data_IF_077741232750
#
_entry.id   IF_077741232750
#
_cell.length_a   1.000
_cell.length_b   1.000
_cell.length_c   1.000
_cell.angle_alpha   90.00
_cell.angle_beta   90.00
_cell.angle_gamma   90.00
#
_symmetry.space_group_name_H-M   'P 1'
#
loop_
_entity.id
_entity.type
_entity.pdbx_description
1 polymer ?
#
# COMPACT_ATOMS: atom_id res chain seq x y z
N UNK A 1 24.34 -24.89 6.53
CA UNK A 1 25.34 -25.18 8.02
C UNK A 1 26.20 -24.34 8.09
N UNK A 2 25.94 -23.09 8.68
CA UNK A 2 27.16 -22.21 9.82
C UNK A 2 27.76 -22.59 10.32
N UNK A 3 29.01 -22.03 11.02
CA UNK A 3 29.59 -22.38 11.61
C UNK A 3 29.59 -22.18 13.08
N UNK A 4 29.46 -22.87 14.25
CA UNK A 4 29.33 -22.76 15.69
C UNK A 4 30.90 -22.32 16.12
N UNK A 5 31.03 -21.28 16.87
CA UNK A 5 31.98 -20.70 17.56
C UNK A 5 31.97 -21.15 19.30
N UNK A 6 31.96 -22.42 19.82
CA UNK A 6 31.69 -22.87 20.94
C UNK A 6 33.37 -22.05 22.31
N UNK A 7 32.75 -21.38 22.85
CA UNK A 7 33.95 -20.92 23.95
C UNK A 7 33.42 -22.12 25.07
N UNK A 8 35.29 -23.10 25.57
CA UNK A 8 34.64 -23.50 26.57
C UNK A 8 35.31 -23.20 27.70
N UNK A 9 34.92 -22.49 29.05
CA UNK A 9 35.83 -22.74 30.20
C UNK A 9 35.05 -23.79 31.67
N UNK A 10 35.62 -24.84 31.56
CA UNK A 10 35.20 -25.83 32.58
C UNK A 10 35.53 -25.56 33.93
N UNK A 11 34.13 -25.60 34.56
CA UNK A 11 34.19 -25.98 36.44
C UNK A 11 33.10 -26.12 36.65
N UNK A 12 33.10 -27.33 37.29
CA UNK A 12 32.25 -28.04 37.86
C UNK A 12 30.82 -27.19 38.37
N UNK A 13 29.49 -27.36 38.05
CA UNK A 13 28.66 -26.88 38.41
C UNK A 13 27.36 -27.22 37.71
N UNK A 14 25.96 -27.36 37.98
CA UNK A 14 24.63 -27.62 37.22
C UNK A 14 24.69 -26.29 36.24
N UNK A 15 24.78 -26.92 34.69
CA UNK A 15 24.35 -25.99 33.48
C UNK A 15 22.92 -25.55 33.84
N UNK A 16 22.00 -24.95 34.10
CA UNK A 16 21.54 -24.20 34.07
C UNK A 16 21.30 -23.25 32.22
N UNK A 17 21.15 -24.55 31.52
CA UNK A 17 21.17 -23.90 30.26
C UNK A 17 19.81 -22.60 29.80
N UNK A 18 20.45 -21.13 30.45
CA UNK A 18 19.68 -20.24 29.85
C UNK A 18 19.59 -19.79 28.54
N UNK A 19 18.43 -20.37 27.70
CA UNK A 19 18.40 -20.42 26.25
C UNK A 19 18.01 -18.88 26.20
N UNK A 20 19.02 -17.81 25.97
CA UNK A 20 18.73 -16.57 25.62
C UNK A 20 18.41 -16.82 24.51
N UNK A 21 17.18 -16.66 24.21
CA UNK A 21 16.55 -16.48 22.58
C UNK A 21 17.34 -14.93 22.15
N UNK A 22 18.48 -14.60 21.41
CA UNK A 22 18.80 -13.51 20.63
C UNK A 22 17.84 -12.86 19.93
N UNK A 23 17.52 -11.80 20.50
CA UNK A 23 16.70 -11.01 19.66
C UNK A 23 17.90 -10.47 18.48
N UNK A 24 17.15 -11.03 17.28
CA UNK A 24 18.08 -10.46 16.39
C UNK A 24 18.20 -8.92 16.52
N UNK A 25 19.30 -8.43 16.78
CA UNK A 25 19.50 -6.33 16.36
C UNK A 25 18.64 -5.97 15.44
N UNK A 26 17.97 -5.20 15.18
CA UNK A 26 16.76 -4.27 14.91
C UNK A 26 18.43 -3.63 14.23
N UNK A 27 18.13 -3.53 12.89
CA UNK A 27 19.35 -2.73 11.89
C UNK A 27 19.67 -1.42 11.64
N UNK A 28 19.98 -0.61 12.18
CA UNK A 28 19.31 0.77 12.08
C UNK A 28 19.45 1.61 10.91
N UNK A 29 20.29 0.60 9.84
CA UNK A 29 20.02 0.97 8.28
C UNK A 29 18.47 0.63 8.01
N UNK A 30 17.87 -0.25 8.77
CA UNK A 30 16.60 -0.77 8.20
C UNK A 30 15.47 -0.20 8.59
N UNK A 31 15.70 0.25 9.71
CA UNK A 31 14.83 1.16 11.28
C UNK A 31 14.36 2.12 10.63
N UNK A 32 12.86 1.84 10.10
CA UNK A 32 11.52 3.33 10.10
C UNK A 32 10.62 3.02 10.81
N UNK A 33 9.61 4.37 11.49
CA UNK A 33 8.33 4.21 11.37
C UNK A 33 7.77 4.92 10.66
N UNK A 34 6.15 5.47 11.24
CA UNK A 34 5.11 6.66 10.52
C UNK A 34 5.27 7.69 11.80
N UNK A 35 5.37 7.37 12.53
CA UNK A 35 5.52 8.39 14.35
C UNK A 35 6.89 8.86 14.63
N UNK A 36 7.00 10.18 15.05
CA UNK A 36 8.05 10.63 16.07
C UNK A 36 9.38 10.72 15.29
N UNK A 37 10.27 10.80 15.58
CA UNK A 37 11.88 11.23 14.59
C UNK A 37 11.92 10.51 14.01
N UNK A 38 11.16 9.05 13.70
CA UNK A 38 11.47 8.38 12.27
C UNK A 38 10.89 8.08 11.68
N UNK A 39 9.44 8.97 11.31
CA UNK A 39 8.47 9.43 11.04
C UNK A 39 8.55 9.54 9.21
N UNK A 40 7.68 10.05 8.51
CA UNK A 40 7.59 10.41 7.06
C UNK A 40 8.80 11.57 6.84
N UNK A 41 8.80 12.45 7.56
CA UNK A 41 9.15 14.34 7.64
C UNK A 41 10.85 13.84 7.70
N UNK A 42 11.62 12.82 8.04
CA UNK A 42 12.43 12.39 8.76
C UNK A 42 13.17 11.16 8.01
N UNK A 43 12.58 10.27 7.57
CA UNK A 43 13.46 9.49 6.73
C UNK A 43 14.10 9.74 5.99
N UNK A 44 14.59 10.54 5.12
CA UNK A 44 15.78 10.93 4.05
C UNK A 44 16.97 11.87 5.35
N UNK A 45 16.60 12.06 6.22
CA UNK A 45 17.24 12.60 7.46
C UNK A 45 18.15 11.56 7.96
N UNK A 46 17.57 11.15 8.37
CA UNK A 46 17.93 10.02 9.62
C UNK A 46 18.32 9.07 8.63
N UNK A 47 18.57 8.47 7.26
CA UNK A 47 19.47 7.41 6.25
C UNK A 47 19.67 8.18 5.25
N UNK A 48 21.08 8.25 5.14
CA UNK A 48 21.33 8.82 4.23
C UNK A 48 21.36 8.55 2.23
N UNK A 49 20.91 7.09 2.28
CA UNK A 49 20.39 5.72 1.60
C UNK A 49 18.83 6.12 0.81
N UNK A 50 18.03 6.89 1.83
CA UNK A 50 16.92 7.34 1.61
C UNK A 50 16.65 8.69 1.26
N UNK A 51 17.56 9.37 0.70
CA UNK A 51 18.02 10.67 0.70
C UNK A 51 16.64 10.74 -0.47
N UNK A 52 16.30 10.30 -1.14
CA UNK A 52 15.08 10.42 -2.07
C UNK A 52 13.83 10.87 -1.25
N UNK A 53 13.45 10.61 -0.72
CA UNK A 53 12.12 10.85 0.70
C UNK A 53 12.52 12.24 0.91
N UNK A 54 13.84 13.03 0.91
CA UNK A 54 13.47 14.52 1.34
C UNK A 54 14.15 15.00 -0.34
N UNK A 55 14.65 14.85 -0.92
CA UNK A 55 15.52 15.74 -1.94
C UNK A 55 14.79 15.25 -3.19
N UNK A 56 13.69 14.22 -3.18
CA UNK A 56 13.02 13.71 -4.52
C UNK A 56 12.39 15.24 -4.81
N UNK A 57 12.13 14.95 -6.15
CA UNK A 57 11.09 16.22 -6.95
C UNK A 57 9.53 15.43 -7.56
N UNK A 58 9.59 13.82 -7.52
CA UNK A 58 8.62 13.20 -8.05
C UNK A 58 7.76 12.45 -6.49
N UNK A 59 7.76 12.67 -5.54
CA UNK A 59 7.51 11.96 -4.66
C UNK A 59 5.96 11.94 -4.22
N UNK A 60 5.64 10.70 -3.80
CA UNK A 60 4.13 10.53 -3.71
C UNK A 60 4.04 9.69 -1.78
N UNK A 61 2.53 9.93 -1.90
CA UNK A 61 1.58 10.40 -2.63
C UNK A 61 1.42 11.45 -3.08
N UNK A 62 0.66 12.07 -3.59
CA UNK A 62 -0.16 13.62 -3.67
C UNK A 62 -1.40 13.91 -3.36
N UNK A 63 -2.06 14.94 -3.61
CA UNK A 63 -3.22 15.37 -3.62
C UNK A 63 -3.68 15.26 -5.40
N UNK A 64 -4.62 14.82 -5.37
CA UNK A 64 -5.61 14.59 -6.89
C UNK A 64 -6.42 15.85 -6.55
N UNK A 65 -5.81 17.01 -7.24
CA UNK A 65 -7.06 18.31 -8.16
C UNK A 65 -8.15 17.81 -9.16
N UNK A 66 -9.10 17.56 -9.06
CA UNK A 66 -10.14 17.45 -10.36
C UNK A 66 -9.57 18.23 -11.41
N UNK A 67 -9.96 19.55 -10.76
CA UNK A 67 -9.63 20.87 -11.56
C UNK A 67 -8.46 20.77 -12.79
N UNK A 68 -7.24 20.25 -12.11
CA UNK A 68 -6.35 20.50 -12.56
C UNK A 68 -5.52 19.27 -13.36
N UNK A 69 -6.45 18.12 -13.59
CA UNK A 69 -6.75 16.90 -14.24
C UNK A 69 -6.76 17.04 -15.51
N UNK A 70 -5.54 16.91 -16.56
CA UNK A 70 -5.25 16.86 -17.58
C UNK A 70 -6.05 15.03 -18.50
N UNK A 71 -7.30 15.78 -19.40
CA UNK A 71 -7.64 14.50 -19.68
C UNK A 71 -6.87 14.22 -20.92
N UNK A 72 -6.84 12.62 -21.00
CA UNK A 72 -5.63 12.24 -22.41
C UNK A 72 -6.55 10.95 -22.64
N UNK A 73 -6.62 11.37 -24.10
CA UNK A 73 -7.69 10.21 -24.98
C UNK A 73 -7.00 9.33 -25.08
N UNK A 74 -5.97 8.97 -25.01
CA UNK A 74 -4.92 7.63 -25.71
C UNK A 74 -4.81 6.94 -24.61
N UNK A 75 -5.33 7.33 -23.14
CA UNK A 75 -5.04 6.65 -22.02
C UNK A 75 -6.26 5.27 -21.60
N UNK A 76 -5.06 3.80 -22.11
CA UNK A 76 -6.33 2.70 -22.88
C UNK A 76 -6.75 2.10 -21.55
N UNK A 77 -8.06 1.31 -21.13
CA UNK A 77 -8.65 1.29 -20.27
C UNK A 77 -7.07 -0.45 -19.62
N UNK A 78 -7.18 -0.22 -18.30
CA UNK A 78 -6.18 -0.93 -17.45
C UNK A 78 -6.43 -2.56 -17.56
N UNK A 79 -5.89 -3.06 -17.46
CA UNK A 79 -5.88 -4.44 -17.92
C UNK A 79 -4.95 -5.52 -16.69
N UNK A 80 -6.34 -6.15 -15.81
CA UNK A 80 -5.39 -7.03 -14.82
C UNK A 80 -5.84 -8.88 -15.37
N UNK A 81 -4.77 -9.28 -15.19
CA UNK A 81 -5.14 -10.83 -15.43
C UNK A 81 -6.05 -11.69 -13.91
N UNK A 82 -6.70 -12.55 -14.57
CA UNK A 82 -8.25 -12.93 -13.69
C UNK A 82 -7.54 -14.07 -13.08
N UNK A 83 -6.71 -14.54 -13.35
CA UNK A 83 -5.81 -15.92 -12.60
C UNK A 83 -5.44 -15.73 -10.78
N UNK A 84 -6.32 -16.61 -9.99
CA UNK A 84 -6.03 -16.67 -8.98
C UNK A 84 -4.67 -16.96 -8.27
N UNK A 85 -3.51 -16.28 -7.28
CA UNK A 85 -2.64 -16.95 -6.83
C UNK A 85 -2.32 -17.40 -5.36
N UNK A 86 -1.24 -18.06 -5.06
CA UNK A 86 -1.42 -17.99 -2.93
C UNK A 86 -0.60 -17.27 -3.11
N UNK A 87 -0.50 -16.75 -1.62
CA UNK A 87 0.41 -15.68 -1.57
C UNK A 87 0.30 -15.41 0.58
N UNK A 88 1.34 -14.84 0.94
CA UNK A 88 1.77 -14.63 2.42
C UNK A 88 0.65 -13.44 2.50
N UNK A 89 -0.02 -13.57 3.72
CA UNK A 89 -0.06 -12.13 4.32
C UNK A 89 0.30 -12.09 5.57
N UNK A 90 0.83 -10.52 5.85
CA UNK A 90 1.50 -10.61 7.11
C UNK A 90 1.37 -9.61 8.06
N UNK A 91 1.21 -9.06 8.74
CA UNK A 91 1.87 -8.04 9.40
C UNK A 91 3.48 -7.65 10.10
N UNK A 92 3.63 -6.51 9.10
CA UNK A 92 5.50 -6.58 8.86
C UNK A 92 5.68 -5.66 10.12
N UNK A 93 4.94 -5.32 10.98
CA UNK A 93 4.57 -4.09 12.28
C UNK A 93 4.63 -2.34 11.55
N UNK A 94 5.13 -2.64 10.12
CA UNK A 94 4.55 -1.19 9.75
C UNK A 94 3.08 -1.32 8.35
N UNK A 95 3.21 -2.36 8.29
CA UNK A 95 1.35 -2.15 7.59
C UNK A 95 1.23 -3.96 7.42
N UNK A 96 -0.34 -4.19 6.40
CA UNK A 96 -0.27 -5.22 6.50
C UNK A 96 -0.22 -5.36 4.67
N UNK A 97 0.65 -6.27 4.78
CA UNK A 97 1.17 -6.39 3.53
C UNK A 97 0.74 -8.23 3.06
N UNK A 98 0.06 -8.10 1.82
CA UNK A 98 0.04 -9.64 1.02
C UNK A 98 1.18 -9.81 0.06
N UNK A 99 2.09 -10.54 -0.16
CA UNK A 99 2.79 -10.93 -1.04
C UNK A 99 3.17 -12.28 -1.84
N UNK A 100 2.73 -12.32 -3.43
CA UNK A 100 2.94 -13.30 -4.10
C UNK A 100 3.69 -14.30 -3.47
N UNK A 101 3.70 -16.03 -3.62
CA UNK A 101 4.88 -16.74 -3.44
C UNK A 101 5.20 -16.73 -5.02
N UNK A 102 6.57 -17.38 -5.08
CA UNK A 102 7.75 -17.34 -5.53
C UNK A 102 7.12 -18.48 -6.59
N UNK A 103 6.46 -19.63 -6.09
CA UNK A 103 6.34 -20.62 -7.17
C UNK A 103 4.71 -20.91 -7.78
N UNK A 104 4.50 -19.83 -7.84
CA UNK A 104 2.91 -19.71 -8.85
C UNK A 104 3.01 -19.84 -10.32
N UNK A 105 2.24 -20.68 -10.90
CA UNK A 105 2.72 -21.66 -12.18
C UNK A 105 2.32 -20.38 -13.05
N UNK A 106 1.31 -19.60 -13.06
CA UNK A 106 0.77 -18.48 -13.72
C UNK A 106 0.96 -16.92 -12.71
N UNK A 107 1.64 -15.88 -13.22
CA UNK A 107 1.85 -14.56 -12.52
C UNK A 107 0.29 -14.07 -13.52
N UNK A 108 0.35 -12.71 -11.89
CA UNK A 108 -0.86 -11.63 -12.29
C UNK A 108 -0.23 -10.67 -13.16
N UNK A 109 -0.43 -10.76 -14.37
CA UNK A 109 0.07 -9.59 -15.12
C UNK A 109 -1.05 -8.22 -15.19
N UNK A 110 -0.11 -6.90 -15.27
CA UNK A 110 -0.47 -5.75 -15.10
C UNK A 110 -0.61 -5.00 -16.60
N UNK A 111 -1.21 -4.31 -17.59
CA UNK A 111 -1.10 -3.74 -18.51
C UNK A 111 -2.17 -2.90 -19.20
N UNK A 112 -1.91 -2.22 -19.99
CA UNK A 112 -2.84 -1.36 -20.43
C UNK A 112 -2.96 0.06 -19.48
N UNK A 113 -3.76 0.78 -19.66
CA UNK A 113 -3.48 2.29 -18.96
C UNK A 113 -2.92 2.91 -19.30
N UNK A 114 -2.25 3.22 -18.60
CA UNK A 114 -0.85 4.61 -19.23
C UNK A 114 0.78 3.95 -19.32
N UNK A 115 0.37 2.12 -19.09
CA UNK A 115 1.77 1.24 -19.22
C UNK A 115 2.54 0.78 -20.71
N UNK A 116 3.48 1.25 -21.22
CA UNK A 116 3.55 0.92 -22.15
C UNK A 116 4.59 -0.41 -22.29
N UNK A 117 4.81 -1.40 -21.23
CA UNK A 117 5.59 -2.35 -20.77
C UNK A 117 4.23 -3.84 -19.66
N UNK A 118 4.47 -4.83 -20.12
CA UNK A 118 3.88 -5.56 -19.20
C UNK A 118 4.75 -5.73 -18.02
N UNK A 119 3.70 -5.33 -16.68
CA UNK A 119 4.09 -5.49 -14.93
C UNK A 119 3.52 -6.76 -14.73
N UNK A 120 4.05 -7.40 -13.68
CA UNK A 120 3.69 -8.46 -13.31
C UNK A 120 3.60 -7.97 -11.80
N UNK A 121 2.12 -8.49 -10.83
CA UNK A 121 2.05 -8.08 -9.79
C UNK A 121 3.31 -9.06 -8.85
N UNK A 122 3.10 -8.27 -7.59
CA UNK A 122 4.27 -8.34 -6.82
C UNK A 122 3.58 -8.54 -5.05
N UNK A 123 3.33 -7.22 -4.69
CA UNK A 123 2.67 -7.45 -3.43
C UNK A 123 1.05 -6.13 -3.12
N UNK A 124 0.55 -6.18 -2.36
CA UNK A 124 0.15 -4.95 -1.85
C UNK A 124 -0.46 -4.89 -0.52
N UNK A 125 -0.27 -3.37 -0.29
CA UNK A 125 -0.29 -2.72 0.97
C UNK A 125 -1.24 -2.15 1.22
N UNK A 126 -1.90 -2.20 2.37
CA UNK A 126 -2.77 -1.71 3.43
C UNK A 126 -2.51 -0.49 4.15
N UNK A 127 -2.74 0.95 3.73
CA UNK A 127 -2.52 1.95 4.33
C UNK A 127 -3.98 2.11 5.15
N UNK A 128 -4.21 2.71 6.86
CA UNK A 128 -5.18 3.05 7.34
C UNK A 128 -5.22 3.53 8.39
N UNK A 129 -6.04 4.71 8.96
CA UNK A 129 -5.94 5.71 9.94
C UNK A 129 -6.57 5.17 11.45
N UNK A 130 -6.11 5.64 11.99
CA UNK A 130 -6.80 5.51 13.55
C UNK A 130 -8.51 5.84 13.57
N UNK A 131 -8.83 6.90 12.76
CA UNK A 131 -9.90 7.20 12.79
C UNK A 131 -10.98 7.51 11.17
N UNK A 132 -12.03 7.61 11.12
CA UNK A 132 -12.65 7.11 10.10
C UNK A 132 -12.67 8.40 8.33
N UNK A 133 -11.79 9.67 8.97
CA UNK A 133 -11.61 10.59 8.40
C UNK A 133 -10.38 10.61 7.34
N UNK A 134 -9.30 9.85 8.22
CA UNK A 134 -7.99 9.80 7.65
C UNK A 134 -7.52 8.59 7.45
N UNK A 135 -6.23 7.98 6.68
CA UNK A 135 -5.93 6.61 6.33
C UNK A 135 -5.49 6.35 5.09
N UNK A 136 -5.68 7.23 4.35
CA UNK A 136 -5.46 7.22 2.33
C UNK A 136 -4.30 8.01 2.88
N UNK A 137 -3.22 7.68 1.67
CA UNK A 137 -2.11 8.01 1.38
C UNK A 137 -2.55 9.19 0.45
N UNK A 138 -2.69 9.13 -0.71
CA UNK A 138 -3.56 9.73 -1.75
C UNK A 138 -4.85 10.72 -0.86
N UNK A 139 -4.99 12.01 -1.64
CA UNK A 139 -6.03 12.60 -1.61
C UNK A 139 -6.93 13.08 -2.62
N UNK A 140 -8.09 13.17 -2.39
CA UNK A 140 -8.83 13.83 -3.71
C UNK A 140 -9.49 15.01 -3.01
N UNK A 141 -9.24 16.57 -3.94
CA UNK A 141 -9.24 17.65 -3.36
C UNK A 141 -9.23 18.24 -1.81
N UNK A 142 -7.98 17.68 -1.59
CA UNK A 142 -7.82 17.25 0.07
C UNK A 142 -8.18 16.82 1.10
N UNK A 143 -9.40 16.47 0.44
CA UNK A 143 -10.21 15.16 1.46
C UNK A 143 -9.26 13.63 1.22
N UNK A 144 -8.92 13.31 2.75
CA UNK A 144 -8.66 11.29 2.60
C UNK A 144 -9.82 10.59 2.77
N UNK A 145 -9.56 9.35 2.66
CA UNK A 145 -10.19 8.51 3.11
C UNK A 145 -9.65 7.54 3.90
N UNK A 146 -10.52 6.84 4.81
CA UNK A 146 -10.44 6.06 5.98
C UNK A 146 -9.24 4.98 5.92
N UNK A 147 -8.91 4.85 4.47
CA UNK A 147 -7.69 3.84 3.91
C UNK A 147 -7.58 3.75 2.68
N UNK A 148 -6.66 3.20 2.65
CA UNK A 148 -6.16 2.92 0.77
C UNK A 148 -5.20 1.26 0.79
N UNK A 149 -5.42 0.66 -0.38
CA UNK A 149 -4.81 -0.37 -0.85
C UNK A 149 -3.83 -0.37 -2.06
N UNK A 150 -2.68 -0.62 -1.90
CA UNK A 150 -1.95 -0.50 -3.04
C UNK A 150 -1.83 -1.33 -3.79
N UNK A 151 -1.47 -2.01 -4.96
CA UNK A 151 -1.22 -3.01 -5.81
C UNK A 151 0.10 -2.82 -6.19
N UNK A 152 1.23 -3.41 -5.65
CA UNK A 152 2.20 -3.26 -6.77
C UNK A 152 2.82 -4.32 -7.49
N UNK A 153 3.45 -3.78 -8.54
CA UNK A 153 3.98 -4.47 -10.07
C UNK A 153 5.25 -4.18 -10.29
N UNK A 154 6.26 -5.12 -10.84
CA UNK A 154 7.25 -4.76 -11.21
C UNK A 154 7.42 -5.17 -13.08
N UNK A 155 7.84 -3.97 -13.55
CA UNK A 155 8.31 -4.47 -14.73
C UNK A 155 9.05 -6.04 -15.63
N UNK A 156 8.24 -6.68 -15.36
CA UNK A 156 8.91 -8.38 -15.93
C UNK A 156 9.07 -7.91 -17.90
N UNK A 157 9.26 -7.53 -18.10
CA UNK A 157 9.71 -7.10 -19.50
C UNK A 157 10.83 -6.55 -19.71
N UNK A 158 11.39 -6.17 -18.62
CA UNK A 158 12.79 -5.11 -18.58
C UNK A 158 13.00 -5.72 -17.44
N UNK A 159 13.16 -6.28 -16.18
CA UNK A 159 13.45 -6.53 -14.91
C UNK A 159 13.49 -8.01 -14.90
N UNK A 160 14.34 -8.34 -14.07
CA UNK A 160 14.29 -9.91 -13.90
C UNK A 160 13.34 -10.47 -12.37
N UNK A 161 13.79 -8.96 -11.17
CA UNK A 161 12.49 -9.36 -10.10
C UNK A 161 12.12 -7.74 -9.79
N UNK A 162 11.72 -8.01 -8.96
CA UNK A 162 11.01 -6.38 -8.13
C UNK A 162 12.16 -5.53 -7.47
N UNK A 163 12.98 -6.37 -6.79
CA UNK A 163 13.70 -5.93 -6.47
C UNK A 163 15.33 -4.95 -7.15
N UNK A 164 15.12 -5.55 -8.22
CA UNK A 164 16.19 -4.87 -10.00
C UNK A 164 15.45 -3.89 -10.03
N UNK A 165 13.74 -3.94 -10.10
CA UNK A 165 13.34 -3.02 -10.98
C UNK A 165 13.00 -1.73 -10.16
N UNK A 166 13.14 -1.84 -8.58
CA UNK A 166 12.73 -0.98 -7.72
C UNK A 166 13.44 0.41 -8.03
N UNK A 167 14.67 0.08 -8.31
CA UNK A 167 15.42 1.70 -8.33
C UNK A 167 16.18 1.89 -9.99
N UNK A 168 14.94 1.07 -10.69
CA UNK A 168 15.47 1.28 -12.67
C UNK A 168 13.96 2.11 -13.34
N UNK A 169 14.28 2.99 -14.07
CA UNK A 169 13.03 3.81 -14.49
C UNK A 169 12.29 2.81 -14.88
N UNK A 170 10.61 3.22 -14.95
CA UNK A 170 9.85 2.36 -15.24
C UNK A 170 9.84 1.47 -15.14
N UNK A 171 10.13 0.92 -13.54
CA UNK A 171 9.95 -0.11 -13.09
C UNK A 171 8.92 -0.78 -12.69
N UNK A 172 8.64 0.33 -11.46
CA UNK A 172 7.54 -0.43 -10.77
C UNK A 172 6.20 0.35 -11.51
N UNK A 173 4.74 -0.08 -11.01
CA UNK A 173 3.63 -0.18 -11.30
C UNK A 173 3.29 0.08 -9.39
N UNK A 174 1.73 1.33 -9.65
CA UNK A 174 1.15 0.88 -8.77
C UNK A 174 0.17 1.36 -8.85
N UNK A 175 -1.28 0.31 -7.80
CA UNK A 175 -2.66 0.64 -8.63
C UNK A 175 -3.19 0.90 -7.12
N UNK A 176 -3.42 2.20 -6.61
CA UNK A 176 -3.91 2.23 -5.83
C UNK A 176 -5.68 2.32 -5.89
N UNK A 177 -6.00 2.02 -4.93
CA UNK A 177 -7.54 1.82 -4.60
C UNK A 177 -7.83 2.84 -3.40
N UNK A 178 -8.99 3.58 -3.52
CA UNK A 178 -9.12 4.18 -1.82
C UNK A 178 -10.24 3.81 -1.22
N UNK A 179 -10.14 3.15 -0.15
CA UNK A 179 -11.41 2.71 0.76
C UNK A 179 -12.22 3.84 1.10
N UNK A 180 -13.85 3.48 1.31
CA UNK A 180 -14.64 3.82 1.83
C UNK A 180 -15.23 3.35 3.10
N UNK A 181 -16.11 3.57 3.92
CA UNK A 181 -17.23 2.97 4.69
C UNK A 181 -18.11 3.09 4.13
N UNK A 182 -18.73 1.08 3.94
CA UNK A 182 -20.04 0.82 3.58
C UNK A 182 -20.72 0.09 3.93
N UNK A 183 -21.40 -0.21 3.99
CA UNK A 183 -22.70 -1.59 4.51
C UNK A 183 -21.91 -2.86 4.01
N UNK A 184 -21.60 -2.91 2.86
CA UNK A 184 -20.94 -4.28 2.01
C UNK A 184 -19.46 -3.91 1.62
N UNK A 185 -18.60 -5.01 2.42
CA UNK A 185 -17.13 -4.96 1.71
C UNK A 185 -17.21 -5.47 0.36
N UNK A 186 -16.16 -5.25 -0.27
CA UNK A 186 -15.53 -6.13 -1.28
C UNK A 186 -15.01 -7.51 -0.80
N UNK A 187 -15.79 -8.25 -1.80
CA UNK A 187 -15.53 -10.03 -1.50
C UNK A 187 -14.29 -10.31 -1.57
N UNK A 188 -13.46 -9.96 -2.22
CA UNK A 188 -12.25 -10.48 -2.07
C UNK A 188 -11.39 -9.53 -1.29
N UNK A 189 -11.30 -8.44 -0.76
CA UNK A 189 -10.93 -7.68 0.94
C UNK A 189 -11.50 -8.18 2.04
N UNK A 190 -12.21 -8.95 2.17
CA UNK A 190 -12.81 -10.03 3.20
C UNK A 190 -12.00 -11.08 3.22
N UNK A 191 -11.17 -11.49 2.55
CA UNK A 191 -10.01 -12.53 2.05
C UNK A 191 -8.98 -12.39 3.26
N UNK A 192 -8.45 -11.32 3.38
CA UNK A 192 -7.53 -10.67 4.53
C UNK A 192 -8.60 -10.17 5.64
N UNK A 193 -9.42 -9.41 5.53
CA UNK A 193 -9.87 -8.81 6.83
C UNK A 193 -10.65 -10.26 8.29
N UNK A 194 -10.38 -11.26 7.52
CA UNK A 194 -11.22 -12.29 7.83
C UNK A 194 -10.16 -13.19 9.23
N UNK A 195 -8.59 -13.38 8.27
CA UNK A 195 -8.22 -13.53 8.98
C UNK A 195 -6.89 -12.52 9.74
N UNK A 196 -7.40 -11.35 10.16
CA UNK A 196 -6.75 -10.59 10.67
C UNK A 196 -6.29 -10.83 12.50
N UNK A 197 -7.08 -11.56 13.18
CA UNK A 197 -6.80 -12.00 13.87
C UNK A 197 -5.41 -12.80 14.27
N UNK A 198 -4.97 -13.35 13.12
CA UNK A 198 -4.03 -14.57 12.68
C UNK A 198 -3.07 -13.60 13.04
N UNK A 199 -2.78 -12.66 12.68
CA UNK A 199 -1.36 -11.71 12.24
C UNK A 199 -1.86 -10.52 13.18
N UNK A 200 -2.34 -10.69 14.48
CA UNK A 200 -2.77 -9.71 15.07
C UNK A 200 -0.81 -9.02 15.74
N UNK A 201 -0.17 -9.52 15.89
CA UNK A 201 1.15 -9.18 16.15
C UNK A 201 2.54 -8.59 14.74
N UNK A 202 2.96 -7.89 14.80
CA UNK A 202 4.22 -7.59 13.91
C UNK A 202 5.02 -9.07 13.66
N UNK A 203 5.49 -9.22 12.97
CA UNK A 203 6.38 -10.86 12.34
C UNK A 203 5.28 -12.09 12.14
N UNK A 204 3.70 -11.31 12.04
CA UNK A 204 3.26 -13.00 12.09
C UNK A 204 2.28 -12.75 10.54
N UNK A 205 2.44 -14.15 10.61
CA UNK A 205 2.58 -14.25 8.94
C UNK A 205 1.64 -15.29 8.44
N UNK A 206 1.00 -15.34 7.67
CA UNK A 206 0.25 -16.68 6.81
C UNK A 206 -0.15 -16.93 5.79
N UNK A 207 -0.44 -18.21 5.54
CA UNK A 207 -0.78 -18.61 3.39
C UNK A 207 -2.34 -18.04 3.21
N UNK A 208 -2.52 -17.41 2.06
CA UNK A 208 -3.89 -17.36 1.59
C UNK A 208 -4.04 -17.47 0.20
N UNK A 209 -4.59 -19.03 0.21
CA UNK A 209 -4.77 -19.78 -1.18
C UNK A 209 -5.52 -19.06 -1.92
N UNK A 210 -5.31 -18.68 -3.57
CA UNK A 210 -6.65 -18.73 -4.34
C UNK A 210 -7.08 -17.01 -4.45
N UNK A 211 -6.82 -16.33 -4.06
CA UNK A 211 -6.62 -14.94 -3.49
C UNK A 211 -6.94 -14.27 -5.75
N UNK A 212 -7.61 -13.35 -6.18
CA UNK A 212 -8.08 -13.04 -6.95
C UNK A 212 -7.40 -11.38 -6.91
N UNK A 213 -6.53 -11.05 -7.58
CA UNK A 213 -6.05 -9.71 -7.47
C UNK A 213 -7.23 -8.72 -8.35
N UNK A 214 -7.76 -8.97 -9.36
CA UNK A 214 -8.28 -8.64 -9.97
C UNK A 214 -9.96 -8.39 -9.48
N UNK A 215 -10.67 -9.13 -8.49
CA UNK A 215 -11.32 -8.84 -7.95
C UNK A 215 -11.76 -7.92 -7.09
N UNK A 216 -10.47 -7.95 -7.03
CA UNK A 216 -10.10 -5.96 -5.63
C UNK A 216 -10.59 -4.60 -6.48
N UNK A 217 -10.72 -4.92 -7.68
CA UNK A 217 -10.62 -3.49 -8.29
C UNK A 217 -12.00 -3.49 -8.61
N UNK A 218 -12.68 -2.31 -8.24
CA UNK A 218 -13.80 -1.65 -8.31
C UNK A 218 -14.93 -1.42 -9.83
N UNK A 219 -15.75 -1.38 -10.38
CA UNK A 219 -16.37 -1.29 -11.54
C UNK A 219 -16.75 -0.50 -12.00
N UNK A 220 -14.95 -0.08 -12.35
CA UNK A 220 -14.85 1.79 -13.52
C UNK A 220 -13.77 1.29 -14.10
N UNK A 221 -13.66 1.99 -15.46
CA UNK A 221 -12.35 2.26 -16.47
C UNK A 221 -12.19 3.47 -15.77
N UNK A 222 -12.87 4.22 -15.43
CA UNK A 222 -11.79 5.57 -14.98
C UNK A 222 -10.86 5.69 -13.60
N UNK A 223 -9.87 6.31 -14.48
CA UNK A 223 -8.17 6.13 -13.56
C UNK A 223 -7.88 7.80 -13.63
N UNK A 224 -6.54 8.12 -13.23
CA UNK A 224 -5.94 9.01 -12.73
C UNK A 224 -4.60 8.54 -12.90
N UNK A 225 -3.55 8.58 -13.47
CA UNK A 225 -2.10 8.75 -13.11
C UNK A 225 -1.29 9.76 -14.04
N UNK A 226 -0.12 9.54 -12.80
CA UNK A 226 0.88 10.58 -12.75
C UNK A 226 2.27 9.52 -12.69
N UNK A 227 3.45 9.98 -12.54
CA UNK A 227 5.46 9.26 -12.45
C UNK A 227 5.15 9.84 -11.08
N UNK A 228 5.43 8.43 -9.81
CA UNK A 228 5.68 9.44 -8.80
C UNK A 228 6.67 8.40 -8.10
N UNK A 229 6.80 8.09 -6.86
CA UNK A 229 7.89 7.60 -6.05
C UNK A 229 6.99 6.06 -5.06
N UNK A 230 7.79 5.35 -4.80
CA UNK A 230 7.75 4.59 -3.52
C UNK A 230 6.75 5.29 -2.48
N UNK A 231 5.56 5.03 -1.74
CA UNK A 231 5.35 6.02 -0.28
C UNK A 231 5.63 5.46 1.04
N UNK A 232 6.91 4.55 0.92
CA UNK A 232 7.64 4.04 1.81
C UNK A 232 9.66 4.03 1.33
N UNK A 233 10.47 4.12 2.16
CA UNK A 233 11.75 4.43 1.93
C UNK A 233 12.06 3.06 1.22
N UNK A 234 13.25 3.37 0.46
CA UNK A 234 13.77 4.47 0.32
C UNK A 234 13.60 5.36 -0.85
N UNK A 235 11.82 5.83 -0.79
CA UNK A 235 11.23 6.37 -2.04
C UNK A 235 11.52 6.69 -3.02
N UNK A 236 12.20 5.67 -3.57
CA UNK A 236 12.23 5.75 -5.08
C UNK A 236 11.18 6.26 -5.80
N UNK A 237 11.71 7.18 -7.37
CA UNK A 237 11.25 7.72 -8.27
C UNK A 237 10.84 6.76 -9.28
N UNK A 238 10.64 5.94 -9.44
CA UNK A 238 10.62 4.31 -10.17
C UNK A 238 9.02 4.29 -10.68
N UNK A 239 7.70 4.86 -10.15
CA UNK A 239 6.88 4.23 -9.83
C UNK A 239 5.68 4.73 -10.90
N UNK A 240 4.91 4.20 -11.31
CA UNK A 240 3.89 4.21 -12.35
C UNK A 240 2.57 4.46 -11.81
N UNK A 241 1.86 5.81 -10.85
CA UNK A 241 0.73 5.41 -10.45
C UNK A 241 -0.24 5.59 -11.27
N UNK A 242 -1.04 4.00 -10.60
CA UNK A 242 -3.01 4.48 -11.23
C UNK A 242 -3.74 4.56 -10.23
N UNK A 243 -4.29 5.65 -9.96
CA UNK A 243 -5.35 5.77 -8.97
C UNK A 243 -6.55 5.75 -9.91
N UNK A 244 -7.69 4.35 -8.76
CA UNK A 244 -9.20 4.64 -9.84
C UNK A 244 -10.10 4.92 -9.28
N UNK A 245 -10.89 5.96 -10.08
CA UNK A 245 -11.76 6.72 -9.71
C UNK A 245 -12.95 6.25 -8.52
N UNK A 246 -13.06 5.20 -8.75
CA UNK A 246 -14.34 4.83 -7.83
C UNK A 246 -13.65 4.11 -6.24
N UNK A 247 -13.95 4.32 -5.44
CA UNK A 247 -13.41 3.44 -4.06
C UNK A 247 -14.27 1.66 -4.22
N UNK A 248 -13.22 1.03 -3.40
CA UNK A 248 -13.84 -0.15 -2.66
C UNK A 248 -14.50 0.11 -1.24
N UNK A 249 -15.37 -0.92 -1.04
CA UNK A 249 -15.99 -0.56 0.28
C UNK A 249 -15.20 -1.47 1.45
N UNK A 250 -15.01 -0.91 2.78
CA UNK A 250 -14.98 -1.64 3.51
C UNK A 250 -15.73 -1.30 4.64
N UNK A 251 -16.15 -2.26 5.83
CA UNK A 251 -17.23 -2.26 6.99
C UNK A 251 -16.35 -1.40 7.61
N UNK A 252 -17.16 -0.65 8.62
CA UNK A 252 -16.45 -0.40 10.25
C UNK A 252 -16.30 -1.74 11.15
N UNK A 253 -16.41 -2.61 10.98
CA UNK A 253 -16.08 -3.59 12.04
C UNK A 253 -14.90 -4.42 11.07
N UNK A 254 -14.28 -4.35 9.96
CA UNK A 254 -13.17 -4.68 9.06
C UNK A 254 -12.08 -3.42 9.74
N UNK A 255 -12.60 -2.35 9.59
CA UNK A 255 -11.79 -1.29 9.79
C UNK A 255 -11.32 -0.83 11.23
N UNK A 256 -12.30 -1.33 12.12
CA UNK A 256 -11.86 -1.44 14.03
C UNK A 256 -10.89 -2.71 14.04
N UNK A 257 -11.11 -4.07 13.16
CA UNK A 257 -10.50 -4.98 13.09
C UNK A 257 -8.59 -4.64 12.98
N UNK A 258 -8.73 -4.09 11.65
CA UNK A 258 -7.33 -3.65 10.91
C UNK A 258 -6.89 -2.62 12.24
N UNK A 259 -7.50 -1.97 12.91
CA UNK A 259 -7.16 -0.87 14.16
C UNK A 259 -6.46 -1.96 15.45
N UNK A 260 -7.12 -2.68 15.70
CA UNK A 260 -6.34 -3.33 16.25
C UNK A 260 -5.15 -4.74 16.41
N UNK A 261 -4.66 -4.41 15.30
CA UNK A 261 -3.54 -4.81 15.13
C UNK A 261 -2.44 -4.13 15.69
N UNK A 262 -0.97 -4.56 15.66
CA UNK A 262 -0.23 -4.37 16.70
C UNK A 262 1.25 -4.06 16.01
N UNK A 263 1.90 -3.04 16.28
CA UNK A 263 3.45 -3.27 15.62
C UNK A 263 4.15 -3.80 15.79
N UNK A 264 4.55 -4.21 16.77
CA UNK A 264 5.30 -5.23 17.88
C UNK A 264 4.89 -6.69 18.17
N UNK A 265 5.85 -7.43 18.28
CA UNK A 265 5.84 -8.69 18.10
C UNK A 265 4.85 -9.37 19.74
N UNK A 266 4.36 -10.15 20.03
CA UNK A 266 3.32 -11.35 20.90
C UNK A 266 3.89 -10.58 22.04
N UNK A 267 5.46 -10.72 22.35
CA UNK A 267 5.82 -10.01 23.98
C UNK A 267 6.06 -8.87 23.89
N UNK A 268 6.47 -7.99 22.89
CA UNK A 268 6.61 -6.43 23.09
C UNK A 268 5.70 -5.76 22.09
N UNK A 269 4.32 -6.02 21.84
CA UNK A 269 3.37 -5.21 21.00
C UNK A 269 3.62 -3.92 20.78
N UNK A 270 4.12 -2.98 21.44
CA UNK A 270 4.68 -1.80 20.96
C UNK A 270 2.77 -1.10 20.77
N UNK A 271 3.01 -0.21 19.75
CA UNK A 271 1.93 0.75 19.60
C UNK A 271 0.70 -0.28 18.71
N UNK A 272 -0.57 0.07 19.08
CA UNK A 272 -1.36 -0.30 17.88
C UNK A 272 -0.46 -0.04 16.66
N UNK A 273 -0.73 -0.82 15.28
CA UNK A 273 -0.66 -0.30 13.69
C UNK A 273 -1.95 0.09 13.48
N UNK A 274 -1.47 1.92 13.12
CA UNK A 274 -2.28 2.47 12.83
C UNK A 274 -1.73 4.14 12.47
N UNK A 275 -2.87 4.62 11.54
CA UNK A 275 -1.95 5.90 10.94
C UNK A 275 -0.74 5.64 10.10
N UNK A 276 -0.76 4.59 9.67
CA UNK A 276 0.54 3.65 8.68
C UNK A 276 0.44 4.38 7.43
N UNK A 277 0.55 5.70 7.04
CA UNK A 277 0.62 6.60 5.53
C UNK A 277 1.19 7.84 5.71
N UNK A 278 1.83 7.63 4.52
CA UNK A 278 2.62 9.10 4.25
C UNK A 278 1.71 9.98 3.99
N UNK A 279 2.21 11.27 4.20
CA UNK A 279 0.94 12.62 4.25
C UNK A 279 1.11 12.74 2.61
N UNK A 280 0.60 13.82 2.08
CA UNK A 280 0.28 14.00 0.23
C UNK A 280 1.81 14.73 0.43
N UNK A 281 2.62 15.06 -1.01
CA UNK A 281 3.71 15.25 -1.62
C UNK A 281 3.61 16.38 -2.26
N UNK A 282 4.53 17.04 -2.48
CA UNK A 282 4.36 18.26 -3.46
C UNK A 282 4.19 17.90 -4.73
N UNK A 283 3.33 18.29 -5.72
CA UNK A 283 3.06 17.76 -7.02
C UNK A 283 4.55 18.31 -8.23
N UNK A 284 5.35 19.42 -7.68
CA UNK A 284 5.99 19.62 -8.41
C UNK A 284 5.79 19.90 -9.41
N UNK A 285 4.53 20.72 -10.05
CA UNK A 285 4.16 20.35 -12.13
C UNK A 285 4.14 19.60 -12.29
N UNK A 286 3.96 18.73 -11.93
CA UNK A 286 3.94 17.16 -12.34
C UNK A 286 2.47 17.40 -13.15
N UNK A 287 2.36 16.32 -14.44
CA UNK A 287 0.69 16.21 -14.94
C UNK A 287 0.46 15.11 -14.42
N UNK A 288 -0.73 15.24 -13.84
CA UNK A 288 -1.53 14.28 -13.70
C UNK A 288 -2.93 13.66 -14.92
N UNK A 289 -2.85 13.05 -15.08
CA UNK A 289 -3.49 12.97 -16.21
C UNK A 289 -4.55 11.46 -16.33
N UNK A 290 -6.03 12.08 -16.91
CA UNK A 290 -6.67 11.07 -16.66
C UNK A 290 -7.35 10.56 -18.29
N UNK A 291 -8.38 9.43 -17.89
CA UNK A 291 -8.85 8.96 -18.73
C UNK A 291 -10.62 9.97 -18.71
N UNK A 292 -11.01 10.69 -17.51
CA UNK A 292 -12.08 11.11 -17.68
C UNK A 292 -12.24 12.01 -18.30
N UNK A 293 -13.53 12.38 -19.30
CA UNK A 293 -13.35 13.24 -20.07
C UNK A 293 -14.25 14.08 -19.48
N UNK A 294 -14.31 15.34 -18.63
CA UNK A 294 -15.07 16.24 -17.98
C UNK A 294 -16.02 17.21 -18.77
N UNK A 295 -15.62 17.17 -20.28
CA UNK A 295 -16.49 18.13 -20.97
C UNK A 295 -17.53 17.42 -21.37
N UNK A 296 -17.04 16.01 -21.62
CA UNK A 296 -18.73 15.72 -22.14
C UNK A 296 -19.70 15.41 -21.22
N UNK A 297 -20.62 16.36 -21.39
CA UNK A 297 -21.79 16.37 -20.60
C UNK A 297 -22.54 14.90 -20.64
N UNK A 298 -22.15 13.53 -19.86
CA UNK A 298 -23.24 12.65 -19.76
C UNK A 298 -24.14 12.48 -19.56
N UNK A 299 -25.20 11.48 -20.36
CA UNK A 299 -26.54 11.68 -20.19
C UNK A 299 -27.11 12.29 -18.60
N UNK A 300 -27.87 13.12 -18.67
CA UNK A 300 -28.20 13.40 -17.03
C UNK A 300 -28.83 12.13 -16.35
N UNK A 301 -28.84 10.81 -16.60
CA UNK A 301 -29.19 9.77 -15.72
C UNK A 301 -27.82 8.64 -15.40
N UNK A 302 -27.14 9.67 -14.84
CA UNK A 302 -25.80 8.68 -13.65
C UNK A 302 -26.42 8.16 -13.26
N UNK A 303 -27.09 6.60 -12.71
CA UNK A 303 -27.79 6.13 -11.10
C UNK A 303 -27.23 6.28 -10.35
N UNK A 304 -25.67 6.41 -10.21
CA UNK A 304 -24.91 6.03 -8.98
C UNK A 304 -24.11 7.69 -8.52
N UNK A 305 -24.42 8.92 -9.08
CA UNK A 305 -23.71 10.18 -8.86
C UNK A 305 -24.94 10.82 -8.55
N UNK A 306 -25.60 10.73 -7.65
CA UNK A 306 -26.41 11.72 -6.69
C UNK A 306 -26.06 12.71 -7.02
N UNK A 307 -26.57 14.17 -7.53
CA UNK A 307 -26.11 15.06 -7.69
C UNK A 307 -26.31 16.45 -6.36
N UNK A 308 -27.00 15.68 -5.25
CA UNK A 308 -27.72 16.25 -4.31
C UNK A 308 -26.99 15.60 -2.87
N UNK A 309 -25.59 15.91 -2.91
CA UNK A 309 -25.33 16.04 -1.33
C UNK A 309 -25.38 17.86 -1.08
N UNK A 310 -26.44 17.66 -0.19
CA UNK A 310 -26.50 18.49 1.43
C UNK A 310 -25.59 18.64 2.12
N UNK A 311 -24.85 19.02 2.55
CA UNK A 311 -24.21 18.64 3.73
C UNK A 311 -24.95 19.62 5.14
N UNK A 312 -25.80 18.70 5.54
CA UNK A 312 -26.48 19.19 6.66
C UNK A 312 -25.48 19.63 7.79
N UNK A 313 -24.92 20.79 8.44
CA UNK A 313 -24.49 20.97 9.28
C UNK A 313 -25.31 20.88 10.59
N UNK A 314 -25.96 19.93 11.08
CA UNK A 314 -26.50 20.10 12.68
C UNK A 314 -25.93 21.06 13.19
N UNK A 315 -26.59 22.58 13.19
CA UNK A 315 -26.21 23.37 14.46
C UNK A 315 -26.75 22.80 15.90
N UNK A 316 -26.42 22.80 16.73
CA UNK A 316 -26.17 22.27 17.95
C UNK A 316 -26.50 23.72 18.21
N UNK A 317 -28.14 23.71 19.67
CA UNK A 317 -28.73 24.84 20.35
C UNK A 317 -28.06 24.25 21.73
#
# INVERSE_FOLDING_TARGET
MAPFSSVFLGVWGVFVVILIKESTPVSWEEWWTYDGISGPAFWGLINPEWWLCNKGRRQSPVNLEPTQLLFDPNLQPLHLDKHRINGVLANTGHSVVFAVENDTRHPVNISGGPLSYRYQFHEIHLHFGADDRIGSEHTVDGHAFPAELQIFGFNSQLYNNFSDALHKAQGIVAVSLLLQLGDLSNPELRTFTQQLDKIKYGGQAMEIKRFGVRELLPDTKHYMTYDGSTTMPACHETTTWIILNKPIYITKQQLHALRQLMQGDEKQPNAPLANNFRPPQPLHHRPVRTNIDFNVQGPKNCPTMNRDIYYKANSWK
#
